data_IF_293389075660
#
_entry.id   IF_293389075660
#
_cell.length_a   1.000
_cell.length_b   1.000
_cell.length_c   1.000
_cell.angle_alpha   90.00
_cell.angle_beta   90.00
_cell.angle_gamma   90.00
#
_symmetry.space_group_name_H-M   'P 1'
#
loop_
_entity.id
_entity.type
_entity.pdbx_description
1 polymer ?
2 polymer ?
3 polymer ?
4 water ?
#
# COMPACT_ATOMS: atom_id res chain seq x y z
N UNK A 1 7.87 1.93 -19.87
CA UNK A 1 7.26 2.80 -18.89
C UNK A 1 8.18 3.10 -17.72
N UNK A 2 7.74 3.98 -16.83
CA UNK A 2 8.50 4.31 -15.63
C UNK A 2 8.47 3.16 -14.63
N UNK A 3 9.60 2.90 -13.99
CA UNK A 3 9.66 1.89 -12.94
C UNK A 3 10.38 2.43 -11.71
N UNK A 4 10.13 1.82 -10.57
CA UNK A 4 10.75 2.28 -9.32
C UNK A 4 11.17 1.14 -8.42
N UNK A 5 12.23 1.38 -7.65
CA UNK A 5 12.67 0.47 -6.60
C UNK A 5 12.63 1.25 -5.31
N UNK A 6 11.99 0.69 -4.28
CA UNK A 6 11.84 1.39 -3.01
C UNK A 6 11.99 0.43 -1.84
N UNK A 7 12.65 0.91 -0.79
CA UNK A 7 12.74 0.17 0.46
C UNK A 7 12.12 0.98 1.58
N UNK A 8 11.35 0.31 2.43
CA UNK A 8 10.75 0.96 3.60
C UNK A 8 11.08 0.15 4.86
N UNK A 9 11.79 0.78 5.79
CA UNK A 9 12.16 0.12 7.04
C UNK A 9 11.29 0.67 8.16
N UNK A 10 10.82 -0.22 9.03
CA UNK A 10 10.07 0.20 10.21
C UNK A 10 10.75 -0.31 11.47
N UNK A 11 11.15 0.61 12.32
CA UNK A 11 11.74 0.30 13.58
C UNK A 11 10.75 0.58 14.71
N UNK A 12 10.65 -0.32 15.67
CA UNK A 12 9.73 -0.15 16.78
C UNK A 12 10.35 -0.43 18.17
N UNK A 13 10.02 0.42 19.13
CA UNK A 13 10.46 0.28 20.51
C UNK A 13 9.23 -0.25 21.25
N UNK A 14 9.39 -1.38 21.94
CA UNK A 14 8.26 -2.00 22.66
C UNK A 14 7.34 -2.80 21.70
N UNK A 15 7.01 -4.03 22.08
CA UNK A 15 6.20 -4.91 21.24
C UNK A 15 4.71 -4.74 21.46
N UNK A 16 3.95 -5.81 21.22
CA UNK A 16 4.52 -7.09 20.79
C UNK A 16 4.15 -7.37 19.33
N UNK A 17 3.05 -6.77 18.89
CA UNK A 17 2.48 -7.04 17.56
C UNK A 17 3.53 -7.23 16.46
N UNK A 18 4.57 -6.41 16.47
CA UNK A 18 5.60 -6.49 15.42
C UNK A 18 7.01 -6.57 16.02
N UNK A 19 7.95 -7.12 15.24
CA UNK A 19 9.36 -7.20 15.64
C UNK A 19 10.02 -5.83 15.71
N UNK A 20 11.23 -5.77 16.26
CA UNK A 20 11.95 -4.52 16.43
C UNK A 20 12.23 -3.83 15.09
N UNK A 21 12.43 -4.64 14.05
CA UNK A 21 12.79 -4.11 12.75
C UNK A 21 12.10 -4.91 11.65
N UNK A 22 11.47 -4.18 10.72
CA UNK A 22 10.84 -4.79 9.55
C UNK A 22 11.30 -4.04 8.31
N UNK A 23 11.65 -4.79 7.26
CA UNK A 23 12.03 -4.17 5.99
C UNK A 23 11.21 -4.77 4.86
N UNK A 24 10.72 -3.90 3.98
CA UNK A 24 9.99 -4.34 2.79
C UNK A 24 10.58 -3.68 1.56
N UNK A 25 10.85 -4.49 0.53
CA UNK A 25 11.35 -3.98 -0.73
C UNK A 25 10.29 -4.08 -1.80
N UNK A 26 10.19 -3.06 -2.64
CA UNK A 26 9.14 -3.02 -3.66
C UNK A 26 9.66 -2.55 -5.00
N UNK A 27 9.16 -3.16 -6.07
CA UNK A 27 9.34 -2.63 -7.41
C UNK A 27 7.96 -2.23 -7.92
N UNK A 28 7.84 -0.99 -8.40
CA UNK A 28 6.55 -0.45 -8.82
C UNK A 28 5.49 -0.64 -7.72
N UNK A 29 5.90 -0.44 -6.48
CA UNK A 29 5.01 -0.49 -5.33
C UNK A 29 4.45 -1.89 -5.05
N UNK A 30 5.06 -2.90 -5.67
CA UNK A 30 4.71 -4.29 -5.40
C UNK A 30 5.83 -4.98 -4.64
N UNK A 31 5.50 -5.56 -3.49
CA UNK A 31 6.53 -6.17 -2.63
C UNK A 31 7.23 -7.33 -3.31
N UNK A 32 8.57 -7.36 -3.21
CA UNK A 32 9.34 -8.47 -3.74
C UNK A 32 10.30 -9.04 -2.68
N UNK A 33 10.40 -8.35 -1.55
CA UNK A 33 11.34 -8.72 -0.50
C UNK A 33 10.75 -8.47 0.89
N UNK A 34 11.13 -9.31 1.85
CA UNK A 34 10.75 -9.11 3.25
C UNK A 34 11.89 -9.48 4.19
N UNK A 35 11.96 -8.77 5.32
CA UNK A 35 12.92 -9.08 6.37
C UNK A 35 12.39 -8.54 7.69
N UNK A 36 12.61 -9.29 8.76
CA UNK A 36 12.37 -8.77 10.10
C UNK A 36 13.36 -9.34 11.11
N UNK A 37 13.43 -8.69 12.27
CA UNK A 37 14.43 -9.03 13.29
C UNK A 37 14.07 -10.25 14.12
N UNK A 38 12.89 -10.83 13.86
CA UNK A 38 12.51 -12.08 14.50
C UNK A 38 13.16 -13.27 13.80
N UNK A 39 13.04 -13.29 12.47
CA UNK A 39 13.59 -14.38 11.67
C UNK A 39 15.04 -14.11 11.31
N UNK A 40 15.42 -12.83 11.26
CA UNK A 40 16.77 -12.44 10.87
C UNK A 40 17.13 -12.97 9.49
N UNK A 41 16.12 -13.16 8.64
CA UNK A 41 16.33 -13.64 7.28
C UNK A 41 15.59 -12.80 6.26
N UNK A 42 16.29 -12.41 5.19
CA UNK A 42 15.67 -11.74 4.05
C UNK A 42 15.14 -12.80 3.10
N UNK A 43 13.89 -12.66 2.68
CA UNK A 43 13.25 -13.66 1.83
C UNK A 43 12.52 -13.06 0.63
N UNK A 44 12.44 -13.83 -0.47
CA UNK A 44 11.75 -13.40 -1.70
C UNK A 44 10.23 -13.40 -1.53
N UNK A 45 9.55 -12.51 -2.25
CA UNK A 45 8.10 -12.42 -2.16
C UNK A 45 7.42 -12.46 -3.53
N UNK A 46 8.21 -12.64 -4.58
CA UNK A 46 7.65 -12.80 -5.93
C UNK A 46 8.36 -13.92 -6.69
N UNK A 47 7.68 -14.47 -7.69
CA UNK A 47 8.26 -15.52 -8.52
C UNK A 47 9.47 -15.01 -9.30
N UNK A 48 9.39 -13.79 -9.81
CA UNK A 48 10.46 -13.30 -10.68
C UNK A 48 11.79 -13.08 -9.95
N UNK A 49 11.75 -12.77 -8.66
CA UNK A 49 12.99 -12.64 -7.91
C UNK A 49 13.48 -14.04 -7.51
N UNK A 50 12.54 -14.93 -7.22
CA UNK A 50 12.87 -16.31 -6.88
C UNK A 50 13.64 -17.02 -7.99
N UNK A 51 13.20 -16.81 -9.22
CA UNK A 51 13.74 -17.53 -10.36
C UNK A 51 15.03 -16.91 -10.91
N UNK A 52 15.39 -15.73 -10.40
CA UNK A 52 16.53 -15.00 -10.95
C UNK A 52 17.63 -14.67 -9.94
N UNK A 53 17.36 -14.91 -8.66
CA UNK A 53 18.37 -14.73 -7.62
C UNK A 53 18.27 -15.88 -6.62
N UNK A 54 19.38 -16.20 -5.97
CA UNK A 54 19.42 -17.35 -5.09
C UNK A 54 20.12 -17.11 -3.76
N UNK A 55 20.74 -18.16 -3.24
CA UNK A 55 21.32 -18.15 -1.90
C UNK A 55 22.29 -17.00 -1.64
N UNK A 56 23.21 -16.78 -2.58
CA UNK A 56 24.21 -15.72 -2.41
C UNK A 56 23.56 -14.34 -2.30
N UNK A 57 22.61 -14.06 -3.18
CA UNK A 57 21.92 -12.78 -3.18
C UNK A 57 21.24 -12.54 -1.83
N UNK A 58 20.54 -13.56 -1.34
CA UNK A 58 19.77 -13.42 -0.11
C UNK A 58 20.63 -13.41 1.15
N UNK A 59 21.73 -14.15 1.12
CA UNK A 59 22.69 -14.12 2.22
C UNK A 59 23.22 -12.71 2.40
N UNK A 60 23.55 -12.06 1.29
CA UNK A 60 24.06 -10.70 1.33
C UNK A 60 22.98 -9.71 1.76
N UNK A 61 21.77 -9.90 1.27
CA UNK A 61 20.66 -9.02 1.64
C UNK A 61 20.34 -9.16 3.13
N UNK A 62 20.33 -10.40 3.61
CA UNK A 62 20.12 -10.68 5.02
C UNK A 62 21.17 -9.97 5.87
N UNK A 63 22.42 -10.07 5.43
CA UNK A 63 23.56 -9.52 6.16
C UNK A 63 23.46 -8.00 6.24
N UNK A 64 23.06 -7.37 5.14
CA UNK A 64 22.88 -5.92 5.13
C UNK A 64 21.79 -5.48 6.09
N UNK A 65 20.70 -6.23 6.12
CA UNK A 65 19.55 -5.85 6.93
C UNK A 65 19.72 -6.17 8.41
N UNK A 66 20.52 -7.18 8.71
CA UNK A 66 20.88 -7.45 10.10
C UNK A 66 21.61 -6.23 10.66
N UNK A 67 22.49 -5.66 9.83
CA UNK A 67 23.17 -4.43 10.18
C UNK A 67 22.20 -3.27 10.30
N UNK A 68 21.25 -3.19 9.38
CA UNK A 68 20.22 -2.16 9.43
C UNK A 68 19.46 -2.22 10.75
N UNK A 69 19.10 -3.44 11.15
CA UNK A 69 18.43 -3.67 12.43
C UNK A 69 19.27 -3.13 13.60
N UNK A 70 20.54 -3.47 13.62
CA UNK A 70 21.43 -3.01 14.67
C UNK A 70 21.49 -1.48 14.72
N UNK A 71 21.64 -0.86 13.56
CA UNK A 71 21.71 0.60 13.48
C UNK A 71 20.40 1.27 13.92
N UNK A 72 19.28 0.70 13.48
CA UNK A 72 17.97 1.23 13.84
C UNK A 72 17.73 1.17 15.34
N UNK A 73 18.20 0.09 15.95
CA UNK A 73 18.08 -0.11 17.39
C UNK A 73 18.78 1.03 18.12
N UNK A 74 20.01 1.33 17.72
CA UNK A 74 20.79 2.39 18.32
C UNK A 74 20.21 3.77 18.01
N UNK A 75 19.72 3.94 16.79
CA UNK A 75 19.18 5.23 16.35
C UNK A 75 17.93 5.64 17.14
N UNK A 76 16.98 4.72 17.27
CA UNK A 76 15.71 5.05 17.91
C UNK A 76 15.89 5.33 19.40
N UNK A 77 16.90 4.69 20.00
CA UNK A 77 17.21 4.92 21.40
C UNK A 77 17.64 6.37 21.58
N UNK A 78 18.40 6.87 20.60
CA UNK A 78 18.92 8.22 20.64
C UNK A 78 17.85 9.29 20.45
N UNK A 79 17.01 9.11 19.43
CA UNK A 79 15.98 10.10 19.13
C UNK A 79 14.92 10.16 20.24
N UNK A 80 14.57 9.01 20.81
CA UNK A 80 13.61 8.97 21.92
C UNK A 80 14.10 9.83 23.08
N UNK A 81 15.39 9.75 23.38
CA UNK A 81 16.00 10.51 24.46
C UNK A 81 15.94 12.01 24.16
N UNK A 82 16.14 12.38 22.90
CA UNK A 82 16.11 13.78 22.50
C UNK A 82 14.71 14.37 22.64
N UNK A 83 13.69 13.53 22.52
CA UNK A 83 12.31 13.95 22.73
C UNK A 83 11.85 13.67 24.15
N UNK A 84 12.78 13.24 25.00
CA UNK A 84 12.45 12.87 26.38
C UNK A 84 11.23 11.96 26.43
N UNK A 85 11.11 11.09 25.43
CA UNK A 85 9.97 10.18 25.31
C UNK A 85 10.35 8.74 25.59
N UNK A 86 11.57 8.52 26.06
CA UNK A 86 12.05 7.18 26.35
C UNK A 86 11.33 6.55 27.53
N UNK A 87 10.19 5.93 27.26
CA UNK A 87 9.42 5.15 28.22
C UNK A 87 8.34 4.35 27.47
N UNK A 88 7.89 4.91 26.36
CA UNK A 88 6.66 4.56 25.68
C UNK A 88 6.98 3.78 24.41
N UNK A 89 5.95 3.50 23.61
CA UNK A 89 6.14 2.83 22.33
C UNK A 89 6.34 3.85 21.21
N UNK A 90 7.45 3.74 20.48
CA UNK A 90 7.78 4.72 19.45
C UNK A 90 8.29 4.09 18.16
N UNK A 91 8.43 4.93 17.14
CA UNK A 91 8.70 4.45 15.78
C UNK A 91 9.84 5.21 15.10
N UNK A 92 10.64 4.48 14.33
CA UNK A 92 11.71 5.07 13.53
C UNK A 92 11.60 4.48 12.13
N UNK A 93 11.35 5.33 11.14
CA UNK A 93 11.11 4.87 9.77
C UNK A 93 12.14 5.41 8.79
N UNK A 94 12.43 4.60 7.78
CA UNK A 94 13.29 5.02 6.69
C UNK A 94 12.69 4.55 5.37
N UNK A 95 12.55 5.47 4.42
CA UNK A 95 12.17 5.09 3.07
C UNK A 95 13.12 5.73 2.07
N UNK A 96 13.53 4.94 1.08
CA UNK A 96 14.40 5.45 0.03
C UNK A 96 14.16 4.64 -1.23
N UNK A 97 14.54 5.19 -2.37
CA UNK A 97 14.34 4.50 -3.63
C UNK A 97 14.66 5.35 -4.83
N UNK A 98 14.59 4.73 -6.00
CA UNK A 98 14.94 5.40 -7.24
C UNK A 98 13.87 5.13 -8.28
N UNK A 99 13.77 6.03 -9.26
CA UNK A 99 12.84 5.90 -10.36
C UNK A 99 13.62 5.95 -11.65
N UNK A 100 13.29 5.06 -12.59
CA UNK A 100 13.88 5.09 -13.92
C UNK A 100 12.78 5.39 -14.94
N UNK A 101 12.96 6.45 -15.73
CA UNK A 101 11.94 6.83 -16.70
C UNK A 101 12.22 6.29 -18.09
N UNK A 102 11.19 6.23 -18.93
CA UNK A 102 11.37 5.97 -20.35
C UNK A 102 12.53 6.80 -20.85
N UNK A 103 12.46 8.09 -20.51
CA UNK A 103 13.55 9.03 -20.69
C UNK A 103 14.91 8.36 -20.67
N UNK A 104 15.13 7.57 -19.63
CA UNK A 104 16.45 7.11 -19.28
C UNK A 104 16.91 7.95 -18.11
N UNK A 105 16.16 9.01 -17.82
CA UNK A 105 16.43 9.89 -16.69
C UNK A 105 15.97 9.24 -15.39
N UNK A 106 16.51 9.72 -14.27
CA UNK A 106 16.27 9.07 -12.99
C UNK A 106 15.91 10.05 -11.87
N UNK A 107 15.21 9.53 -10.87
CA UNK A 107 14.88 10.29 -9.66
C UNK A 107 15.21 9.42 -8.45
N UNK A 108 15.37 10.05 -7.29
CA UNK A 108 15.71 9.33 -6.08
C UNK A 108 15.39 10.13 -4.83
N UNK A 109 15.13 9.43 -3.73
CA UNK A 109 14.84 10.07 -2.46
C UNK A 109 15.37 9.26 -1.28
N UNK A 110 15.59 9.94 -0.16
CA UNK A 110 16.11 9.29 1.04
C UNK A 110 15.58 10.07 2.24
N UNK A 111 14.72 9.44 3.04
CA UNK A 111 14.02 10.13 4.12
C UNK A 111 13.96 9.29 5.39
N UNK A 112 13.91 9.97 6.52
CA UNK A 112 13.74 9.32 7.82
C UNK A 112 12.64 10.02 8.61
N UNK A 113 11.97 9.29 9.49
CA UNK A 113 10.95 9.90 10.33
C UNK A 113 10.91 9.28 11.73
N UNK A 114 10.55 10.10 12.72
CA UNK A 114 10.36 9.59 14.07
C UNK A 114 8.90 9.78 14.48
N UNK A 115 8.29 8.71 14.98
CA UNK A 115 6.87 8.73 15.33
C UNK A 115 6.00 9.28 14.20
N UNK A 116 6.31 8.86 12.97
CA UNK A 116 5.49 9.21 11.82
C UNK A 116 5.61 10.63 11.32
N UNK A 117 6.63 11.36 11.78
CA UNK A 117 6.85 12.73 11.33
C UNK A 117 8.28 12.93 10.84
N UNK A 118 8.44 13.78 9.82
CA UNK A 118 9.74 14.05 9.22
C UNK A 118 10.82 14.30 10.26
N UNK A 119 11.99 13.70 10.05
CA UNK A 119 13.14 13.94 10.91
C UNK A 119 14.26 14.56 10.07
N UNK A 120 14.82 13.78 9.16
CA UNK A 120 15.80 14.29 8.19
C UNK A 120 15.49 13.82 6.78
N UNK A 121 15.75 14.68 5.80
CA UNK A 121 15.49 14.36 4.40
C UNK A 121 16.68 14.75 3.54
N UNK A 122 17.00 13.91 2.56
CA UNK A 122 18.15 14.16 1.69
C UNK A 122 17.83 15.15 0.57
N UNK A 123 18.69 16.14 0.41
CA UNK A 123 18.69 16.99 -0.77
C UNK A 123 19.94 16.64 -1.58
N UNK A 124 19.79 15.77 -2.57
CA UNK A 124 20.97 15.28 -3.28
C UNK A 124 21.48 16.25 -4.33
N UNK A 125 20.83 17.41 -4.43
CA UNK A 125 21.31 18.49 -5.29
C UNK A 125 22.34 19.34 -4.56
N UNK A 126 22.10 19.58 -3.28
CA UNK A 126 23.01 20.37 -2.46
C UNK A 126 23.84 19.47 -1.55
N UNK A 127 23.57 18.17 -1.60
CA UNK A 127 24.28 17.21 -0.76
C UNK A 127 24.21 17.60 0.72
N UNK A 128 23.01 17.96 1.16
CA UNK A 128 22.79 18.31 2.56
C UNK A 128 21.58 17.56 3.10
N UNK A 129 21.42 17.57 4.41
CA UNK A 129 20.26 16.95 5.04
C UNK A 129 19.34 18.01 5.64
N UNK A 130 18.07 17.96 5.24
CA UNK A 130 17.07 18.88 5.78
C UNK A 130 16.55 18.39 7.12
N UNK A 131 16.82 19.17 8.17
CA UNK A 131 16.35 18.83 9.49
C UNK A 131 14.97 19.42 9.71
N UNK A 132 14.03 18.59 10.14
CA UNK A 132 12.64 19.02 10.28
C UNK A 132 12.42 19.75 11.60
N UNK A 133 13.26 19.44 12.58
CA UNK A 133 13.12 19.99 13.91
C UNK A 133 14.48 20.11 14.61
N UNK A 134 14.53 20.82 15.74
CA UNK A 134 15.78 20.96 16.48
C UNK A 134 16.40 19.61 16.83
N UNK A 135 15.57 18.60 17.10
CA UNK A 135 16.07 17.28 17.46
C UNK A 135 16.87 16.62 16.34
N UNK A 136 16.67 17.10 15.11
CA UNK A 136 17.31 16.48 13.95
C UNK A 136 18.60 17.20 13.53
N UNK A 137 18.79 18.41 14.04
CA UNK A 137 19.93 19.22 13.62
C UNK A 137 21.27 18.59 13.97
N UNK A 138 21.38 18.02 15.16
CA UNK A 138 22.61 17.33 15.55
C UNK A 138 22.95 16.21 14.56
N UNK A 139 21.93 15.47 14.14
CA UNK A 139 22.12 14.41 13.15
C UNK A 139 22.57 14.98 11.81
N UNK A 140 21.96 16.10 11.42
CA UNK A 140 22.32 16.80 10.18
C UNK A 140 23.81 17.14 10.14
N UNK A 141 24.32 17.70 11.23
CA UNK A 141 25.74 18.07 11.29
C UNK A 141 26.64 16.84 11.28
N UNK A 142 26.22 15.80 11.99
CA UNK A 142 27.01 14.57 12.06
C UNK A 142 27.13 13.94 10.68
N UNK A 143 25.99 13.77 10.03
CA UNK A 143 25.93 13.11 8.73
C UNK A 143 26.62 13.90 7.63
N UNK A 144 26.54 15.23 7.71
CA UNK A 144 27.21 16.06 6.72
C UNK A 144 28.72 15.99 6.87
N UNK A 145 29.19 15.72 8.09
CA UNK A 145 30.61 15.54 8.34
C UNK A 145 31.09 14.16 7.88
N UNK A 146 30.19 13.19 7.91
CA UNK A 146 30.53 11.82 7.53
C UNK A 146 30.25 11.54 6.06
N UNK A 147 29.78 12.56 5.35
CA UNK A 147 29.53 12.45 3.92
C UNK A 147 28.44 11.43 3.59
N UNK A 148 27.47 11.30 4.47
CA UNK A 148 26.38 10.35 4.27
C UNK A 148 25.57 10.69 3.02
N UNK A 149 25.38 11.98 2.76
CA UNK A 149 24.62 12.42 1.60
C UNK A 149 25.29 11.99 0.29
N UNK A 150 26.62 12.12 0.24
CA UNK A 150 27.39 11.69 -0.92
C UNK A 150 27.22 10.19 -1.16
N UNK A 151 27.30 9.41 -0.10
CA UNK A 151 27.15 7.96 -0.21
C UNK A 151 25.73 7.59 -0.65
N UNK A 152 24.74 8.22 -0.04
CA UNK A 152 23.34 7.98 -0.38
C UNK A 152 23.03 8.35 -1.82
N UNK A 153 23.51 9.52 -2.26
CA UNK A 153 23.34 9.95 -3.63
C UNK A 153 23.98 8.96 -4.60
N UNK A 154 25.17 8.51 -4.26
CA UNK A 154 25.88 7.52 -5.06
C UNK A 154 25.05 6.26 -5.23
N UNK A 155 24.48 5.78 -4.12
CA UNK A 155 23.62 4.60 -4.17
C UNK A 155 22.38 4.84 -5.02
N UNK A 156 21.69 5.94 -4.77
CA UNK A 156 20.44 6.23 -5.46
C UNK A 156 20.62 6.34 -6.97
N UNK A 157 21.69 6.99 -7.40
CA UNK A 157 21.89 7.30 -8.81
C UNK A 157 22.58 6.18 -9.58
N UNK A 158 23.21 5.26 -8.87
CA UNK A 158 23.98 4.20 -9.52
C UNK A 158 23.50 2.80 -9.14
N UNK A 159 23.83 2.38 -7.92
CA UNK A 159 23.49 1.06 -7.43
C UNK A 159 21.98 0.75 -7.51
N UNK A 160 21.16 1.67 -7.02
CA UNK A 160 19.71 1.50 -7.02
C UNK A 160 19.16 1.32 -8.42
N UNK A 161 19.62 2.15 -9.35
CA UNK A 161 19.18 2.08 -10.74
C UNK A 161 19.65 0.81 -11.43
N UNK A 162 20.89 0.41 -11.18
CA UNK A 162 21.44 -0.79 -11.81
C UNK A 162 20.65 -2.03 -11.40
N UNK A 163 20.28 -2.11 -10.14
CA UNK A 163 19.46 -3.24 -9.67
C UNK A 163 18.01 -3.15 -10.15
N UNK A 164 17.49 -1.93 -10.21
CA UNK A 164 16.14 -1.73 -10.73
C UNK A 164 16.05 -2.27 -12.17
N UNK A 165 17.05 -1.94 -12.98
CA UNK A 165 17.08 -2.43 -14.36
C UNK A 165 17.07 -3.96 -14.41
N UNK A 166 17.85 -4.59 -13.54
CA UNK A 166 17.86 -6.04 -13.42
C UNK A 166 16.48 -6.57 -13.06
N UNK A 167 15.86 -5.99 -12.03
CA UNK A 167 14.56 -6.44 -11.55
C UNK A 167 13.49 -6.32 -12.63
N UNK A 168 13.51 -5.21 -13.36
CA UNK A 168 12.54 -4.99 -14.42
C UNK A 168 12.66 -6.06 -15.49
N UNK A 169 13.90 -6.47 -15.78
CA UNK A 169 14.14 -7.56 -16.72
C UNK A 169 13.61 -8.88 -16.16
N UNK A 170 13.92 -9.15 -14.90
CA UNK A 170 13.46 -10.36 -14.22
C UNK A 170 11.94 -10.52 -14.32
N UNK A 171 11.21 -9.44 -14.02
CA UNK A 171 9.76 -9.50 -13.99
C UNK A 171 9.07 -8.67 -15.06
N UNK A 172 9.68 -8.58 -16.23
CA UNK A 172 9.17 -7.75 -17.31
C UNK A 172 7.70 -8.02 -17.61
N UNK A 173 7.34 -9.29 -17.73
CA UNK A 173 5.98 -9.68 -18.09
C UNK A 173 4.95 -9.20 -17.08
N UNK A 174 5.26 -9.36 -15.80
CA UNK A 174 4.36 -8.97 -14.72
C UNK A 174 4.32 -7.45 -14.57
N UNK A 175 5.48 -6.82 -14.62
CA UNK A 175 5.58 -5.38 -14.39
C UNK A 175 5.03 -4.56 -15.55
N UNK A 176 5.09 -5.11 -16.76
CA UNK A 176 4.61 -4.40 -17.93
C UNK A 176 3.20 -4.83 -18.34
N UNK A 177 2.57 -5.64 -17.49
CA UNK A 177 1.26 -6.19 -17.83
C UNK A 177 0.19 -5.11 -17.91
N UNK A 178 -0.76 -5.31 -18.81
CA UNK A 178 -1.92 -4.43 -18.92
C UNK A 178 -3.19 -5.27 -18.83
N UNK A 179 -3.87 -5.18 -17.70
CA UNK A 179 -5.09 -5.95 -17.47
C UNK A 179 -6.31 -5.03 -17.41
N UNK A 180 -7.26 -5.26 -18.32
CA UNK A 180 -8.46 -4.43 -18.37
C UNK A 180 -9.39 -4.72 -17.20
N UNK A 181 -10.13 -3.70 -16.76
CA UNK A 181 -11.07 -3.84 -15.64
C UNK A 181 -12.24 -4.75 -16.00
N UNK A 182 -12.74 -5.48 -15.01
CA UNK A 182 -14.03 -6.15 -15.14
C UNK A 182 -15.07 -5.20 -14.56
N UNK A 183 -16.08 -4.86 -15.34
CA UNK A 183 -17.01 -3.81 -14.96
C UNK A 183 -18.42 -4.32 -14.75
N UNK A 184 -19.05 -3.87 -13.66
CA UNK A 184 -20.42 -4.24 -13.37
C UNK A 184 -21.22 -3.06 -12.84
N UNK A 185 -22.51 -3.04 -13.14
CA UNK A 185 -23.43 -2.06 -12.59
C UNK A 185 -24.21 -2.69 -11.45
N UNK A 186 -24.09 -2.13 -10.25
CA UNK A 186 -24.69 -2.69 -9.05
C UNK A 186 -25.84 -1.82 -8.55
N UNK A 187 -26.86 -2.46 -8.00
CA UNK A 187 -27.98 -1.75 -7.41
C UNK A 187 -28.68 -2.62 -6.39
N UNK A 188 -28.84 -2.12 -5.17
CA UNK A 188 -29.51 -2.90 -4.13
C UNK A 188 -31.01 -2.95 -4.41
N UNK A 189 -31.57 -1.80 -4.77
CA UNK A 189 -33.00 -1.66 -4.99
C UNK A 189 -33.25 -0.87 -6.26
N UNK A 190 -34.36 -1.17 -6.96
CA UNK A 190 -34.72 -0.42 -8.17
C UNK A 190 -34.81 1.08 -7.89
N UNK A 191 -34.94 1.45 -6.63
CA UNK A 191 -35.04 2.85 -6.22
C UNK A 191 -33.70 3.35 -5.67
N UNK A 192 -32.80 2.43 -5.36
CA UNK A 192 -31.51 2.76 -4.76
C UNK A 192 -30.53 3.34 -5.77
N UNK A 193 -29.44 3.94 -5.28
CA UNK A 193 -28.37 4.46 -6.14
C UNK A 193 -27.71 3.33 -6.92
N UNK A 194 -27.07 3.65 -8.04
CA UNK A 194 -26.42 2.65 -8.87
C UNK A 194 -24.91 2.81 -8.81
N UNK A 195 -24.21 1.70 -8.58
CA UNK A 195 -22.75 1.73 -8.47
C UNK A 195 -22.08 1.10 -9.69
N UNK A 196 -21.21 1.86 -10.32
CA UNK A 196 -20.36 1.32 -11.39
C UNK A 196 -19.06 0.82 -10.77
N UNK A 197 -18.88 -0.50 -10.78
CA UNK A 197 -17.76 -1.13 -10.10
C UNK A 197 -16.75 -1.70 -11.09
N UNK A 198 -15.49 -1.25 -10.98
CA UNK A 198 -14.42 -1.76 -11.84
C UNK A 198 -13.36 -2.43 -10.98
N UNK A 199 -12.95 -3.64 -11.37
CA UNK A 199 -11.99 -4.37 -10.57
C UNK A 199 -11.05 -5.24 -11.40
N UNK A 200 -9.91 -5.58 -10.82
CA UNK A 200 -8.98 -6.52 -11.43
C UNK A 200 -8.07 -5.89 -12.47
N UNK A 201 -7.98 -4.56 -12.46
CA UNK A 201 -7.19 -3.88 -13.49
C UNK A 201 -5.78 -3.49 -13.01
N UNK A 202 -4.89 -3.33 -13.98
CA UNK A 202 -3.52 -2.91 -13.73
C UNK A 202 -2.94 -2.39 -15.03
N UNK A 203 -2.25 -1.24 -15.00
CA UNK A 203 -1.94 -0.39 -13.83
C UNK A 203 -3.17 0.24 -13.18
N UNK A 204 -2.93 0.97 -12.09
CA UNK A 204 -4.01 1.47 -11.24
C UNK A 204 -4.81 2.63 -11.80
N UNK A 205 -4.26 3.31 -12.81
CA UNK A 205 -4.94 4.45 -13.40
C UNK A 205 -6.22 4.05 -14.11
N UNK A 206 -7.34 4.63 -13.69
CA UNK A 206 -8.64 4.35 -14.30
C UNK A 206 -9.55 5.57 -14.24
N UNK A 207 -10.44 5.69 -15.22
CA UNK A 207 -11.43 6.78 -15.20
C UNK A 207 -12.84 6.22 -15.36
N UNK A 208 -13.69 6.53 -14.38
CA UNK A 208 -15.07 6.10 -14.41
C UNK A 208 -15.98 7.32 -14.57
N UNK A 209 -16.80 7.31 -15.62
CA UNK A 209 -17.67 8.44 -15.90
C UNK A 209 -19.09 7.97 -16.23
N UNK A 210 -20.06 8.81 -15.88
CA UNK A 210 -21.45 8.51 -16.18
C UNK A 210 -21.94 9.35 -17.36
N UNK A 211 -22.86 8.80 -18.16
CA UNK A 211 -23.48 9.53 -19.24
C UNK A 211 -25.01 9.42 -19.17
N UNK A 212 -25.70 10.49 -19.53
CA UNK A 212 -27.15 10.51 -19.52
C UNK A 212 -27.68 10.91 -20.89
N UNK A 213 -27.98 9.84 -21.60
CA UNK A 213 -28.71 9.87 -22.81
C UNK A 213 -28.05 10.00 -24.16
N UNK A 214 -26.73 9.96 -24.20
CA UNK A 214 -26.16 10.85 -23.24
C UNK A 214 -24.75 11.16 -23.67
N UNK A 215 -24.35 12.34 -23.30
CA UNK A 215 -23.01 12.79 -23.34
C UNK A 215 -22.76 12.79 -21.89
N UNK A 216 -21.54 12.97 -21.46
CA UNK A 216 -21.35 12.60 -20.05
C UNK A 216 -22.09 13.49 -19.04
N UNK A 217 -22.21 12.98 -17.83
CA UNK A 217 -23.04 13.58 -16.78
C UNK A 217 -22.33 13.45 -15.44
N UNK A 218 -22.06 14.57 -14.78
CA UNK A 218 -21.40 14.51 -13.47
C UNK A 218 -22.11 15.31 -12.36
N UNK A 219 -23.44 15.21 -12.34
CA UNK A 219 -24.21 15.66 -11.20
C UNK A 219 -24.64 14.43 -10.42
N UNK A 220 -24.65 14.53 -9.09
CA UNK A 220 -25.06 13.42 -8.24
C UNK A 220 -24.16 12.21 -8.44
N UNK A 221 -22.88 12.46 -8.71
CA UNK A 221 -21.90 11.39 -8.86
C UNK A 221 -20.92 11.39 -7.70
N UNK A 222 -20.68 10.20 -7.15
CA UNK A 222 -19.73 10.04 -6.05
C UNK A 222 -18.64 9.03 -6.41
N UNK A 223 -17.51 9.56 -6.89
CA UNK A 223 -16.38 8.71 -7.26
C UNK A 223 -15.61 8.25 -6.02
N UNK A 224 -15.56 6.93 -5.83
CA UNK A 224 -14.87 6.36 -4.68
C UNK A 224 -13.37 6.31 -4.85
N UNK A 225 -12.68 5.87 -3.80
CA UNK A 225 -11.21 5.81 -3.82
C UNK A 225 -10.69 4.61 -4.59
N UNK A 226 -9.51 4.77 -5.18
CA UNK A 226 -8.78 3.64 -5.76
C UNK A 226 -8.38 2.70 -4.63
N UNK A 227 -8.73 1.42 -4.77
CA UNK A 227 -8.46 0.46 -3.71
C UNK A 227 -7.64 -0.73 -4.23
N UNK A 228 -6.77 -1.27 -3.37
CA UNK A 228 -5.96 -2.43 -3.77
C UNK A 228 -6.71 -3.74 -3.61
N UNK A 229 -6.55 -4.64 -4.57
CA UNK A 229 -7.02 -6.01 -4.41
C UNK A 229 -5.92 -6.83 -3.74
N UNK A 230 -6.23 -8.10 -3.45
CA UNK A 230 -5.29 -8.95 -2.72
C UNK A 230 -4.20 -9.52 -3.62
N UNK A 231 -4.37 -9.40 -4.93
CA UNK A 231 -3.48 -10.06 -5.88
C UNK A 231 -2.58 -9.08 -6.65
N UNK A 232 -2.54 -7.82 -6.21
CA UNK A 232 -1.72 -6.83 -6.87
C UNK A 232 -2.49 -5.98 -7.88
N UNK A 233 -3.72 -6.38 -8.17
CA UNK A 233 -4.58 -5.58 -9.04
C UNK A 233 -5.29 -4.52 -8.23
N UNK A 234 -6.14 -3.74 -8.89
CA UNK A 234 -6.83 -2.64 -8.22
C UNK A 234 -8.32 -2.62 -8.56
N UNK A 235 -9.08 -1.85 -7.78
CA UNK A 235 -10.48 -1.64 -8.10
C UNK A 235 -10.88 -0.22 -7.74
N UNK A 236 -11.99 0.23 -8.29
CA UNK A 236 -12.52 1.55 -8.01
C UNK A 236 -13.97 1.59 -8.44
N UNK A 237 -14.77 2.42 -7.77
CA UNK A 237 -16.18 2.51 -8.13
C UNK A 237 -16.71 3.94 -8.07
N UNK A 238 -17.84 4.16 -8.72
CA UNK A 238 -18.52 5.44 -8.73
C UNK A 238 -20.02 5.22 -8.56
N UNK A 239 -20.66 6.06 -7.76
CA UNK A 239 -22.07 5.89 -7.44
C UNK A 239 -22.93 7.02 -8.01
N UNK A 240 -24.04 6.65 -8.64
CA UNK A 240 -24.98 7.62 -9.19
C UNK A 240 -26.28 7.65 -8.40
N UNK A 241 -26.62 8.83 -7.88
CA UNK A 241 -27.86 9.02 -7.15
C UNK A 241 -28.79 10.02 -7.84
N UNK A 242 -29.62 9.55 -8.74
CA UNK A 242 -30.43 10.47 -9.48
C UNK A 242 -31.96 10.26 -9.30
N UNK A 243 -32.75 11.28 -9.60
CA UNK A 243 -34.19 11.19 -9.47
C UNK A 243 -34.81 10.23 -10.45
N UNK A 244 -35.91 9.58 -10.06
CA UNK A 244 -36.62 8.61 -10.92
C UNK A 244 -36.91 9.20 -12.29
N UNK A 247 -34.03 8.74 -14.37
CA UNK A 247 -33.38 7.44 -14.50
C UNK A 247 -34.22 6.51 -15.37
N UNK A 248 -35.50 6.78 -15.32
CA UNK A 248 -36.64 6.09 -15.90
C UNK A 248 -36.73 6.61 -17.32
N UNK A 249 -36.99 7.91 -17.44
CA UNK A 249 -37.15 8.55 -18.75
C UNK A 249 -35.87 8.92 -19.49
N UNK A 250 -34.74 8.76 -18.82
CA UNK A 250 -33.44 9.05 -19.44
C UNK A 250 -32.55 7.82 -19.44
N UNK A 251 -31.74 7.65 -20.48
CA UNK A 251 -30.89 6.48 -20.60
C UNK A 251 -29.49 6.73 -20.05
N UNK A 252 -29.26 6.25 -18.83
CA UNK A 252 -27.96 6.39 -18.16
C UNK A 252 -27.04 5.24 -18.53
N UNK A 253 -25.74 5.51 -18.53
CA UNK A 253 -24.73 4.48 -18.78
C UNK A 253 -23.47 4.80 -18.02
N UNK A 254 -22.65 3.79 -17.78
CA UNK A 254 -21.35 3.99 -17.15
C UNK A 254 -20.24 3.65 -18.13
N UNK A 255 -19.25 4.53 -18.20
CA UNK A 255 -18.11 4.32 -19.08
C UNK A 255 -16.82 4.25 -18.28
N UNK A 256 -16.14 3.11 -18.36
CA UNK A 256 -14.87 2.92 -17.68
C UNK A 256 -13.74 2.88 -18.69
N UNK A 257 -12.78 3.78 -18.53
CA UNK A 257 -11.65 3.86 -19.45
C UNK A 257 -10.33 3.46 -18.79
N UNK A 258 -9.62 2.54 -19.43
CA UNK A 258 -8.36 2.04 -18.90
C UNK A 258 -7.42 1.71 -20.06
N UNK A 259 -6.24 2.29 -20.07
CA UNK A 259 -5.30 2.08 -21.15
C UNK A 259 -5.89 2.41 -22.53
N UNK A 260 -6.53 3.55 -22.63
CA UNK A 260 -7.05 4.03 -23.91
C UNK A 260 -8.17 3.18 -24.48
N UNK A 261 -8.76 2.33 -23.64
CA UNK A 261 -9.89 1.51 -24.05
C UNK A 261 -11.07 1.71 -23.11
N UNK A 262 -12.27 1.67 -23.65
CA UNK A 262 -13.46 1.92 -22.85
C UNK A 262 -14.39 0.72 -22.80
N UNK A 263 -15.10 0.61 -21.68
CA UNK A 263 -16.13 -0.40 -21.50
C UNK A 263 -17.39 0.31 -21.04
N UNK A 264 -18.51 0.05 -21.69
CA UNK A 264 -19.77 0.70 -21.34
C UNK A 264 -20.78 -0.28 -20.76
N UNK A 265 -21.49 0.15 -19.73
CA UNK A 265 -22.55 -0.65 -19.13
C UNK A 265 -23.82 0.18 -19.02
N UNK A 266 -24.93 -0.38 -19.50
CA UNK A 266 -26.21 0.32 -19.49
C UNK A 266 -27.16 -0.32 -18.47
N UNK A 267 -28.36 0.25 -18.33
CA UNK A 267 -29.31 -0.22 -17.34
C UNK A 267 -29.67 -1.69 -17.52
N UNK A 268 -29.57 -2.17 -18.77
CA UNK A 268 -29.83 -3.58 -19.06
C UNK A 268 -28.82 -4.49 -18.38
N UNK A 269 -27.73 -3.91 -17.91
CA UNK A 269 -26.62 -4.69 -17.34
C UNK A 269 -26.68 -4.77 -15.82
N UNK A 270 -27.56 -3.99 -15.21
CA UNK A 270 -27.64 -3.91 -13.76
C UNK A 270 -27.88 -5.26 -13.09
N UNK A 271 -27.06 -5.58 -12.11
CA UNK A 271 -27.22 -6.80 -11.34
C UNK A 271 -27.54 -6.48 -9.89
N UNK A 272 -28.09 -7.46 -9.18
CA UNK A 272 -28.51 -7.26 -7.79
C UNK A 272 -28.71 -8.59 -7.07
N UNK A 273 -28.58 -8.57 -5.75
CA UNK A 273 -29.11 -9.61 -4.89
C UNK A 273 -30.49 -9.12 -4.45
N UNK A 274 -31.53 -9.95 -4.57
CA UNK A 274 -31.41 -11.33 -5.00
C UNK A 274 -32.05 -11.52 -6.37
N UNK A 275 -32.59 -10.43 -6.93
CA UNK A 275 -33.21 -10.46 -8.25
C UNK A 275 -32.20 -10.82 -9.34
N UNK B 20 0.26 12.47 18.48
CA UNK B 20 0.81 11.17 18.85
C UNK B 20 0.14 10.02 18.10
N UNK B 21 -1.17 9.88 18.31
CA UNK B 21 -1.90 8.77 17.72
C UNK B 21 -2.78 9.20 16.55
N UNK B 22 -2.79 8.38 15.50
CA UNK B 22 -3.64 8.63 14.34
C UNK B 22 -4.47 7.38 14.05
N UNK B 23 -5.78 7.45 14.28
CA UNK B 23 -6.66 6.30 14.14
C UNK B 23 -6.76 5.80 12.70
N UNK B 24 -6.94 4.48 12.54
CA UNK B 24 -6.95 3.82 11.23
C UNK B 24 -8.18 4.18 10.40
N UNK B 25 -7.97 4.45 9.12
CA UNK B 25 -9.09 4.42 8.18
C UNK B 25 -9.31 2.96 7.83
N UNK B 26 -10.58 2.56 7.79
CA UNK B 26 -10.92 1.16 7.55
C UNK B 26 -11.88 1.06 6.38
N UNK B 27 -11.50 0.28 5.37
CA UNK B 27 -12.35 0.10 4.21
C UNK B 27 -12.53 -1.39 3.93
N UNK B 28 -13.78 -1.83 3.93
CA UNK B 28 -14.11 -3.24 3.71
C UNK B 28 -14.82 -3.41 2.38
N UNK B 29 -14.34 -4.34 1.56
CA UNK B 29 -14.90 -4.57 0.24
C UNK B 29 -14.54 -5.96 -0.26
N UNK B 30 -15.12 -6.35 -1.38
CA UNK B 30 -14.81 -7.62 -2.01
C UNK B 30 -14.12 -7.42 -3.35
N UNK B 31 -13.31 -8.39 -3.76
CA UNK B 31 -12.61 -8.33 -5.03
C UNK B 31 -13.60 -8.14 -6.17
N UNK B 32 -14.57 -9.04 -6.25
CA UNK B 32 -15.64 -8.96 -7.26
C UNK B 32 -16.93 -8.49 -6.61
N UNK B 33 -17.91 -8.06 -7.43
CA UNK B 33 -19.23 -7.75 -6.89
C UNK B 33 -19.71 -8.87 -5.97
N UNK B 34 -20.32 -8.51 -4.85
CA UNK B 34 -20.72 -9.48 -3.85
C UNK B 34 -21.97 -10.27 -4.19
N UNK B 35 -21.96 -10.94 -5.34
CA UNK B 35 -23.08 -11.78 -5.74
C UNK B 35 -23.18 -12.99 -4.81
N UNK B 36 -24.38 -13.23 -4.28
CA UNK B 36 -24.58 -14.39 -3.42
C UNK B 36 -24.25 -15.68 -4.15
N UNK B 37 -23.56 -16.59 -3.45
CA UNK B 37 -23.24 -17.90 -3.99
C UNK B 37 -21.99 -17.96 -4.85
N UNK B 38 -21.38 -16.81 -5.10
CA UNK B 38 -20.20 -16.75 -5.97
C UNK B 38 -18.90 -16.63 -5.19
N UNK B 39 -17.93 -17.50 -5.50
CA UNK B 39 -16.62 -17.45 -4.87
C UNK B 39 -16.01 -16.05 -5.01
N UNK B 40 -15.47 -15.53 -3.92
CA UNK B 40 -15.00 -14.15 -3.90
C UNK B 40 -13.88 -13.98 -2.88
N UNK B 41 -13.41 -12.75 -2.71
CA UNK B 41 -12.40 -12.44 -1.70
C UNK B 41 -12.83 -11.24 -0.88
N UNK B 42 -12.90 -11.42 0.44
CA UNK B 42 -13.23 -10.35 1.35
C UNK B 42 -11.97 -9.61 1.72
N UNK B 43 -12.00 -8.27 1.62
CA UNK B 43 -10.81 -7.46 1.80
C UNK B 43 -11.04 -6.34 2.80
N UNK B 44 -10.07 -6.16 3.69
CA UNK B 44 -10.12 -5.06 4.64
C UNK B 44 -8.82 -4.28 4.52
N UNK B 45 -8.93 -3.04 4.04
CA UNK B 45 -7.77 -2.17 3.86
C UNK B 45 -7.72 -1.17 5.00
N UNK B 46 -6.67 -1.28 5.82
CA UNK B 46 -6.51 -0.45 7.00
C UNK B 46 -5.30 0.46 6.83
N UNK B 47 -5.52 1.77 6.82
CA UNK B 47 -4.46 2.72 6.47
C UNK B 47 -4.40 3.94 7.38
N UNK B 48 -3.34 4.73 7.21
CA UNK B 48 -3.19 6.00 7.89
C UNK B 48 -3.15 5.94 9.40
N UNK B 49 -2.66 4.84 9.96
CA UNK B 49 -2.64 4.70 11.41
C UNK B 49 -1.24 4.80 12.01
N UNK B 50 -1.19 5.06 13.31
CA UNK B 50 0.06 5.19 14.06
C UNK B 50 -0.26 5.35 15.54
N UNK B 51 0.47 4.63 16.41
CA UNK B 51 1.58 3.71 16.13
C UNK B 51 1.13 2.46 15.36
N UNK B 52 2.09 1.63 14.92
CA UNK B 52 1.82 0.46 14.07
C UNK B 52 1.16 -0.72 14.79
N UNK B 53 1.33 -0.85 16.09
CA UNK B 53 0.70 -1.93 16.83
C UNK B 53 -0.81 -1.91 16.62
N UNK B 54 -1.34 -3.00 16.05
CA UNK B 54 -2.74 -3.04 15.67
C UNK B 54 -3.22 -4.48 15.51
N UNK B 55 -4.53 -4.67 15.61
CA UNK B 55 -5.12 -6.00 15.44
C UNK B 55 -6.25 -5.94 14.42
N UNK B 56 -6.16 -6.80 13.40
CA UNK B 56 -7.19 -6.83 12.37
C UNK B 56 -7.73 -8.25 12.22
N UNK B 57 -9.04 -8.38 12.17
CA UNK B 57 -9.67 -9.68 12.00
C UNK B 57 -10.89 -9.56 11.10
N UNK B 58 -11.08 -10.55 10.23
CA UNK B 58 -12.28 -10.63 9.42
C UNK B 58 -13.25 -11.58 10.11
N UNK B 59 -14.51 -11.16 10.22
CA UNK B 59 -15.49 -11.92 10.98
C UNK B 59 -16.66 -12.37 10.12
N UNK B 60 -17.11 -13.59 10.34
CA UNK B 60 -18.35 -14.09 9.77
C UNK B 60 -19.34 -14.29 10.89
N UNK B 61 -20.42 -13.51 10.88
CA UNK B 61 -21.41 -13.56 11.95
C UNK B 61 -20.77 -13.37 13.33
N UNK B 62 -19.79 -12.48 13.39
CA UNK B 62 -19.16 -12.13 14.66
C UNK B 62 -18.04 -13.05 15.09
N UNK B 63 -17.78 -14.09 14.30
CA UNK B 63 -16.73 -15.04 14.63
C UNK B 63 -15.54 -14.95 13.67
N UNK B 64 -14.33 -14.93 14.23
CA UNK B 64 -13.11 -14.76 13.45
C UNK B 64 -12.95 -15.82 12.38
N UNK B 65 -12.78 -15.38 11.13
CA UNK B 65 -12.53 -16.29 10.02
C UNK B 65 -11.07 -16.71 10.04
N UNK B 66 -10.83 -18.02 9.98
CA UNK B 66 -9.48 -18.55 10.03
C UNK B 66 -8.81 -18.52 8.64
N UNK B 67 -7.49 -18.60 8.64
CA UNK B 67 -6.73 -18.65 7.39
C UNK B 67 -6.79 -17.35 6.60
N UNK B 68 -7.17 -16.26 7.26
CA UNK B 68 -7.10 -14.95 6.63
C UNK B 68 -5.64 -14.54 6.59
N UNK B 69 -5.24 -13.85 5.53
CA UNK B 69 -3.85 -13.41 5.42
C UNK B 69 -3.71 -11.90 5.49
N UNK B 70 -2.56 -11.46 5.99
CA UNK B 70 -2.28 -10.05 6.20
C UNK B 70 -0.97 -9.67 5.53
N UNK B 71 -0.97 -8.55 4.81
CA UNK B 71 0.24 -8.07 4.16
C UNK B 71 1.29 -7.67 5.20
N UNK B 72 2.55 -7.64 4.78
CA UNK B 72 3.64 -7.24 5.65
C UNK B 72 3.60 -5.74 5.92
N UNK B 73 3.95 -5.36 7.14
CA UNK B 73 3.88 -3.95 7.55
C UNK B 73 4.65 -3.03 6.62
N UNK B 74 3.96 -2.02 6.08
CA UNK B 74 4.58 -1.03 5.21
C UNK B 74 3.89 0.32 5.40
N UNK B 75 4.41 1.35 4.73
CA UNK B 75 3.84 2.68 4.83
C UNK B 75 4.05 3.48 3.55
N UNK B 76 3.22 4.49 3.35
CA UNK B 76 3.31 5.33 2.16
C UNK B 76 4.06 6.63 2.47
N UNK B 77 4.28 7.44 1.45
CA UNK B 77 4.84 8.76 1.68
C UNK B 77 3.89 9.53 2.58
N UNK B 78 4.44 10.18 3.60
CA UNK B 78 3.63 10.77 4.65
C UNK B 78 3.80 9.95 5.91
N UNK B 79 4.35 8.75 5.75
CA UNK B 79 4.78 7.90 6.86
C UNK B 79 3.68 7.04 7.47
N UNK B 80 2.44 7.24 7.03
CA UNK B 80 1.32 6.51 7.59
C UNK B 80 1.29 5.04 7.15
N UNK B 81 1.13 4.14 8.11
CA UNK B 81 1.15 2.71 7.85
C UNK B 81 -0.11 2.24 7.16
N UNK B 82 0.00 1.13 6.43
CA UNK B 82 -1.16 0.48 5.85
C UNK B 82 -1.00 -1.03 5.86
N UNK B 83 -2.12 -1.73 6.01
CA UNK B 83 -2.14 -3.18 6.02
C UNK B 83 -3.38 -3.66 5.27
N UNK B 84 -3.27 -4.82 4.65
CA UNK B 84 -4.42 -5.43 3.99
C UNK B 84 -4.65 -6.83 4.55
N UNK B 85 -5.86 -7.09 5.01
CA UNK B 85 -6.23 -8.42 5.43
C UNK B 85 -7.29 -8.96 4.51
N UNK B 86 -7.13 -10.19 4.05
CA UNK B 86 -8.05 -10.77 3.08
C UNK B 86 -8.24 -12.25 3.29
N UNK B 87 -9.40 -12.77 2.85
CA UNK B 87 -9.67 -14.19 2.91
C UNK B 87 -10.72 -14.56 1.86
N UNK B 88 -10.64 -15.77 1.34
CA UNK B 88 -11.64 -16.27 0.42
C UNK B 88 -12.97 -16.35 1.15
N UNK B 89 -14.05 -15.97 0.48
CA UNK B 89 -15.38 -16.13 1.04
C UNK B 89 -16.44 -16.29 -0.03
N UNK B 90 -17.61 -16.77 0.38
CA UNK B 90 -18.70 -17.04 -0.52
C UNK B 90 -19.97 -16.52 0.14
N UNK B 91 -20.26 -15.23 -0.04
CA UNK B 91 -21.35 -14.56 0.67
C UNK B 91 -22.69 -15.21 0.38
N UNK B 92 -23.48 -15.40 1.44
CA UNK B 92 -24.83 -15.93 1.30
C UNK B 92 -25.82 -15.06 2.06
N UNK B 93 -27.09 -15.18 1.70
CA UNK B 93 -28.15 -14.31 2.20
C UNK B 93 -28.12 -14.08 3.72
N UNK B 94 -27.86 -15.14 4.47
CA UNK B 94 -27.99 -15.09 5.92
C UNK B 94 -26.84 -14.37 6.63
N UNK B 95 -25.67 -14.41 6.03
CA UNK B 95 -24.43 -14.09 6.76
C UNK B 95 -24.00 -12.63 6.72
N UNK B 96 -23.42 -12.19 7.84
CA UNK B 96 -22.86 -10.84 7.95
C UNK B 96 -21.35 -10.92 8.03
N UNK B 97 -20.66 -10.27 7.10
CA UNK B 97 -19.21 -10.21 7.12
C UNK B 97 -18.74 -8.84 7.55
N UNK B 98 -17.67 -8.79 8.33
CA UNK B 98 -17.19 -7.52 8.87
C UNK B 98 -15.69 -7.57 9.12
N UNK B 99 -15.09 -6.39 9.31
CA UNK B 99 -13.69 -6.28 9.66
C UNK B 99 -13.59 -5.57 11.00
N UNK B 100 -12.99 -6.24 11.98
CA UNK B 100 -12.82 -5.67 13.30
C UNK B 100 -11.37 -5.26 13.51
N UNK B 101 -11.15 -4.00 13.85
CA UNK B 101 -9.81 -3.46 14.01
C UNK B 101 -9.61 -2.85 15.39
N UNK B 102 -8.65 -3.36 16.14
CA UNK B 102 -8.34 -2.80 17.45
C UNK B 102 -7.04 -2.01 17.36
N UNK B 103 -7.11 -0.73 17.66
CA UNK B 103 -5.94 0.14 17.66
C UNK B 103 -5.91 0.97 18.94
N UNK B 104 -4.92 0.71 19.77
CA UNK B 104 -4.81 1.38 21.06
C UNK B 104 -6.18 1.07 21.66
N UNK B 105 -6.80 2.08 22.26
CA UNK B 105 -7.95 1.90 23.15
C UNK B 105 -9.26 1.75 22.39
N UNK B 106 -9.20 1.83 21.07
CA UNK B 106 -10.41 1.79 20.24
C UNK B 106 -10.52 0.48 19.47
N UNK B 107 -11.73 -0.08 19.44
CA UNK B 107 -12.01 -1.20 18.57
C UNK B 107 -13.20 -0.86 17.66
N UNK B 108 -12.93 -0.78 16.36
CA UNK B 108 -13.98 -0.46 15.39
C UNK B 108 -14.32 -1.68 14.54
N UNK B 109 -15.62 -1.94 14.39
CA UNK B 109 -16.09 -3.03 13.56
C UNK B 109 -16.93 -2.48 12.39
N UNK B 110 -16.51 -2.80 11.18
CA UNK B 110 -17.18 -2.30 9.99
C UNK B 110 -17.78 -3.43 9.17
N UNK B 111 -19.09 -3.37 8.96
CA UNK B 111 -19.80 -4.40 8.22
C UNK B 111 -19.62 -4.22 6.72
N UNK B 112 -19.34 -5.32 6.02
CA UNK B 112 -19.18 -5.30 4.58
C UNK B 112 -20.50 -5.01 3.88
N UNK B 113 -20.49 -4.02 3.00
CA UNK B 113 -21.65 -3.66 2.19
C UNK B 113 -21.45 -4.16 0.77
N UNK B 114 -22.35 -5.02 0.30
CA UNK B 114 -22.24 -5.59 -1.03
C UNK B 114 -22.63 -4.60 -2.12
N UNK B 115 -23.47 -3.63 -1.76
CA UNK B 115 -24.04 -2.69 -2.72
C UNK B 115 -24.97 -3.38 -3.70
N UNK B 116 -25.40 -4.59 -3.35
CA UNK B 116 -26.30 -5.38 -4.19
C UNK B 116 -27.49 -5.87 -3.38
N UNK C 1 18.44 -4.00 -4.67
CA UNK C 1 19.29 -4.39 -3.54
C UNK C 1 19.43 -3.24 -2.56
N UNK C 2 19.27 -3.53 -1.27
CA UNK C 2 19.30 -2.50 -0.24
C UNK C 2 20.66 -1.80 -0.15
N UNK C 3 20.65 -0.56 0.34
CA UNK C 3 21.88 0.18 0.58
C UNK C 3 22.67 -0.46 1.73
N UNK C 4 23.89 -0.88 1.44
CA UNK C 4 24.69 -1.60 2.43
C UNK C 4 25.30 -0.70 3.50
N UNK C 5 25.28 0.61 3.26
CA UNK C 5 25.88 1.56 4.19
C UNK C 5 24.83 2.33 4.98
N UNK C 6 24.83 2.15 6.30
CA UNK C 6 23.96 2.93 7.18
C UNK C 6 24.77 3.56 8.30
N UNK C 7 24.31 4.71 8.76
CA UNK C 7 24.93 5.39 9.90
C UNK C 7 23.88 5.70 10.95
N UNK C 8 24.21 5.50 12.22
CA UNK C 8 23.27 5.85 13.28
C UNK C 8 23.16 7.37 13.31
N UNK C 9 21.99 7.86 13.73
CA UNK C 9 21.73 9.30 13.77
C UNK C 9 22.56 10.00 14.84
#
# INVERSE_FOLDING_TARGET
GTHSLKYVYTGVSRGIDFPEFTAVGMVDDGQFMYFDSNSMKAVPKTEWIRQNEGADYWDRQTQVLIGAHQVFKDSIQIVMERFNQSKGVHTWQNMYGCELNDDGTTQGFYQYAYDGEDFVSLDKNTLTWTAANPQAVITKHKWEALAVAEQNKGYLENTCIEWLKKYVAYGKDTLERKVSPQVSLLQKDPSSPVTCHATGFYPSGVTITWQKNGQDHDEDVDLGELLPNEDGSFQRMSTLNVGPDEWKNNRFSCVVEHQDKTIRKTEDDIITNFD
MRALVSFALFCVLYISVQGKVSSPKIQVYSHYPGEYGKENTLICYVSGFHPPDISIELLKNGEVIADAQQTDLAFEKGWQFHLTKSVSFKPEKSDEYSCSVRHMSKTKKIVWESNM
FANFCLMMI
#
